data_IF_074505341788
#
_entry.id   IF_074505341788
#
_cell.length_a   1.000
_cell.length_b   1.000
_cell.length_c   1.000
_cell.angle_alpha   90.00
_cell.angle_beta   90.00
_cell.angle_gamma   90.00
#
_symmetry.space_group_name_H-M   'P 1'
#
loop_
_entity.id
_entity.type
_entity.pdbx_description
1 polymer ?
#
# COMPACT_ATOMS: atom_id res chain seq x y z
N UNK A 1 -1.27 25.67 -19.48
CA UNK A 1 -2.77 24.74 -19.01
C UNK A 1 -3.32 25.26 -18.01
N UNK A 2 -5.04 25.79 -18.39
CA UNK A 2 -5.83 26.02 -17.28
C UNK A 2 -6.14 24.84 -16.50
N UNK A 3 -6.04 24.86 -15.45
CA UNK A 3 -6.90 24.18 -14.42
C UNK A 3 -8.11 23.95 -14.61
N UNK A 4 -8.85 23.09 -15.61
CA UNK A 4 -10.20 23.16 -15.60
C UNK A 4 -10.63 21.95 -14.51
N UNK A 5 -11.76 22.84 -13.41
CA UNK A 5 -11.90 21.67 -12.70
C UNK A 5 -13.13 20.46 -13.53
N UNK A 6 -12.44 19.23 -13.32
CA UNK A 6 -12.86 18.00 -13.43
C UNK A 6 -14.50 17.61 -13.18
N UNK A 7 -15.54 18.06 -13.58
CA UNK A 7 -16.88 17.94 -13.27
C UNK A 7 -17.25 16.51 -12.43
N UNK A 8 -16.39 15.54 -12.68
CA UNK A 8 -16.52 14.10 -12.39
C UNK A 8 -16.14 13.87 -11.06
N UNK A 9 -14.84 14.71 -10.48
CA UNK A 9 -13.80 14.35 -9.67
C UNK A 9 -13.98 15.33 -8.29
N UNK A 10 -14.83 15.37 -7.09
CA UNK A 10 -14.89 16.92 -6.41
C UNK A 10 -13.55 16.65 -6.13
N UNK A 11 -12.60 16.77 -6.46
CA UNK A 11 -11.26 17.18 -6.23
C UNK A 11 -10.58 18.63 -5.58
N UNK A 12 -10.30 18.87 -4.59
CA UNK A 12 -9.51 20.02 -4.31
C UNK A 12 -8.31 20.21 -4.64
N UNK A 13 -8.54 21.03 -5.92
CA UNK A 13 -7.09 21.66 -6.48
C UNK A 13 -6.85 22.73 -6.25
N UNK A 14 -5.66 23.38 -6.01
CA UNK A 14 -4.88 24.09 -6.19
C UNK A 14 -3.77 24.83 -6.75
N UNK A 15 -4.05 25.42 -8.17
CA UNK A 15 -3.27 26.00 -8.97
C UNK A 15 -2.07 27.03 -8.47
N UNK A 16 -0.50 26.92 -8.58
CA UNK A 16 0.27 28.24 -8.17
C UNK A 16 1.01 28.40 -9.27
N UNK A 17 1.80 29.27 -9.14
CA UNK A 17 2.99 29.31 -10.09
C UNK A 17 3.75 28.36 -10.83
N UNK A 18 4.52 28.28 -11.78
CA UNK A 18 5.42 27.60 -12.45
C UNK A 18 4.53 25.88 -12.64
N UNK A 19 3.50 25.83 -13.12
CA UNK A 19 2.80 24.85 -12.95
C UNK A 19 2.50 24.33 -11.90
N UNK A 20 2.51 24.12 -10.21
CA UNK A 20 2.32 23.90 -9.06
C UNK A 20 1.34 23.60 -9.49
N UNK A 21 0.70 22.47 -8.65
CA UNK A 21 -0.74 21.89 -8.78
C UNK A 21 -0.53 20.90 -7.05
N UNK A 22 -1.31 21.83 -5.99
CA UNK A 22 -1.57 20.99 -4.96
C UNK A 22 -3.17 19.91 -5.05
N UNK A 23 -3.08 19.12 -5.34
CA UNK A 23 -3.84 17.67 -5.40
C UNK A 23 -4.28 17.34 -3.46
N UNK A 24 -4.93 18.09 -3.62
CA UNK A 24 -5.81 19.02 -1.49
C UNK A 24 -6.53 17.15 -0.80
N UNK A 25 -6.06 16.87 0.53
CA UNK A 25 -7.53 16.50 0.76
C UNK A 25 -8.43 17.23 1.31
N UNK A 26 -9.91 16.63 1.13
CA UNK A 26 -10.75 17.28 2.19
C UNK A 26 -10.58 17.54 3.37
N UNK A 27 -11.24 18.74 4.20
CA UNK A 27 -11.35 18.94 5.50
C UNK A 27 -12.80 18.99 6.09
N UNK A 28 -12.84 19.19 6.89
CA UNK A 28 -14.45 18.70 7.42
C UNK A 28 -14.88 20.02 7.36
N UNK A 29 -14.41 21.39 7.48
CA UNK A 29 -14.76 22.84 7.33
C UNK A 29 -15.16 23.01 5.78
N UNK A 30 -14.93 22.08 4.60
CA UNK A 30 -15.35 22.17 3.53
C UNK A 30 -16.91 21.79 3.12
N UNK A 31 -17.28 21.49 4.47
CA UNK A 31 -18.80 21.08 4.11
C UNK A 31 -19.71 21.26 5.41
N UNK A 32 -18.44 21.62 6.43
CA UNK A 32 -19.28 22.11 8.33
C UNK A 32 -18.49 23.68 8.25
N UNK A 33 -19.05 24.57 7.87
CA UNK A 33 -17.81 25.59 8.12
C UNK A 33 -17.60 26.56 9.30
N UNK A 34 -18.61 26.35 10.44
CA UNK A 34 -18.73 26.67 11.48
C UNK A 34 -17.75 26.09 12.87
N UNK A 35 -17.08 25.05 12.49
CA UNK A 35 -16.39 24.31 13.56
C UNK A 35 -15.30 24.61 14.06
N UNK A 36 -15.80 24.68 15.51
CA UNK A 36 -14.69 25.24 16.60
C UNK A 36 -13.33 24.80 16.17
N UNK A 37 -12.38 25.25 16.59
CA UNK A 37 -10.61 25.15 16.84
C UNK A 37 -10.23 25.23 18.09
N UNK A 38 -9.17 24.00 18.32
CA UNK A 38 -8.39 23.90 19.56
C UNK A 38 -6.78 23.85 19.60
N UNK A 39 -6.60 24.26 20.75
CA UNK A 39 -5.21 24.03 20.64
C UNK A 39 -4.95 22.83 20.70
N UNK A 40 -3.81 22.42 19.78
CA UNK A 40 -3.12 20.68 19.74
C UNK A 40 -2.58 20.58 21.20
N UNK A 41 -2.85 19.54 22.16
CA UNK A 41 -2.44 19.68 23.13
C UNK A 41 -0.65 18.84 23.04
N UNK A 42 -0.39 18.11 21.63
CA UNK A 42 1.00 18.33 21.76
C UNK A 42 1.58 19.49 21.90
N UNK A 43 1.59 20.78 22.09
CA UNK A 43 1.73 21.93 22.39
C UNK A 43 2.53 21.84 23.64
N UNK A 44 2.18 21.28 24.63
CA UNK A 44 2.58 20.74 26.28
C UNK A 44 3.26 19.27 26.43
N UNK A 45 3.06 18.80 24.85
CA UNK A 45 3.72 17.18 25.42
C UNK A 45 5.18 17.44 25.57
N UNK A 46 6.01 16.46 26.76
CA UNK A 46 7.34 16.63 26.58
C UNK A 46 8.52 15.91 25.65
N UNK A 47 7.42 15.01 24.83
CA UNK A 47 8.37 14.35 23.78
C UNK A 47 8.54 15.55 22.72
N UNK A 48 7.83 16.48 22.50
CA UNK A 48 7.46 17.45 21.21
C UNK A 48 8.39 18.59 21.08
N UNK A 49 8.00 18.84 22.78
CA UNK A 49 8.43 20.15 23.30
C UNK A 49 10.15 20.50 23.37
N UNK A 50 11.24 19.56 23.25
CA UNK A 50 12.51 19.43 22.59
C UNK A 50 12.67 19.91 21.42
N UNK A 51 11.39 19.85 20.37
CA UNK A 51 11.87 19.78 18.93
C UNK A 51 11.65 21.28 18.64
N UNK A 52 12.85 21.60 17.60
CA UNK A 52 12.47 23.52 16.98
C UNK A 52 11.28 23.74 16.14
N UNK A 53 10.86 22.72 15.33
CA UNK A 53 9.87 22.78 14.68
C UNK A 53 9.02 22.01 14.22
N UNK A 54 7.87 21.41 15.49
CA UNK A 54 7.15 19.99 15.72
C UNK A 54 6.16 20.21 14.49
N UNK A 55 5.51 20.75 14.26
CA UNK A 55 4.25 21.39 13.69
C UNK A 55 4.58 21.53 12.06
N UNK A 56 3.64 21.09 11.30
CA UNK A 56 3.91 21.59 9.87
C UNK A 56 3.49 22.61 9.61
N UNK A 57 3.38 23.29 8.95
CA UNK A 57 3.27 24.56 8.03
C UNK A 57 1.68 23.95 7.43
N UNK A 58 0.67 24.83 7.46
CA UNK A 58 -0.41 24.57 6.21
C UNK A 58 -0.66 24.37 5.06
N UNK A 59 0.75 25.16 4.74
CA UNK A 59 1.13 25.54 3.08
C UNK A 59 2.04 24.56 2.94
N UNK A 60 2.99 23.46 3.80
CA UNK A 60 3.52 22.28 3.67
C UNK A 60 3.10 21.47 2.47
N UNK A 61 3.95 21.43 1.21
CA UNK A 61 3.40 20.50 0.16
C UNK A 61 4.63 19.23 -0.16
N UNK A 62 4.42 18.30 -0.53
CA UNK A 62 5.21 17.13 -0.97
C UNK A 62 5.44 16.96 -2.15
N UNK A 63 6.26 17.54 -3.12
CA UNK A 63 6.46 17.15 -4.62
C UNK A 63 6.01 15.62 -4.93
N UNK A 64 5.23 15.70 -6.03
CA UNK A 64 5.50 13.93 -6.53
C UNK A 64 6.35 13.62 -7.43
N UNK A 65 6.89 14.37 -8.02
CA UNK A 65 8.11 14.20 -8.97
C UNK A 65 8.86 15.42 -8.64
N UNK A 66 10.02 14.90 -7.79
CA UNK A 66 11.33 15.72 -7.35
C UNK A 66 12.84 16.13 -8.59
N UNK A 67 12.27 15.12 -9.64
CA UNK A 67 13.58 15.07 -10.91
C UNK A 67 12.42 15.63 -11.84
N UNK A 68 13.13 17.07 -12.36
CA UNK A 68 12.57 18.12 -12.80
C UNK A 68 13.58 18.66 -13.76
N UNK A 69 13.00 18.65 -15.18
CA UNK A 69 13.97 19.97 -15.57
C UNK A 69 13.99 21.62 -15.01
N UNK A 70 14.70 22.59 -15.46
CA UNK A 70 14.99 23.95 -14.72
C UNK A 70 13.72 24.42 -15.14
N UNK A 71 12.95 24.43 -16.26
CA UNK A 71 11.76 25.40 -16.77
C UNK A 71 10.61 24.55 -17.31
N UNK A 72 10.63 23.02 -16.99
CA UNK A 72 9.72 22.02 -16.54
C UNK A 72 8.66 22.97 -15.37
N UNK A 73 7.13 22.15 -15.77
CA UNK A 73 6.23 22.43 -14.46
C UNK A 73 6.72 21.43 -13.44
N UNK A 74 6.00 22.19 -12.29
CA UNK A 74 6.48 21.86 -10.71
C UNK A 74 5.93 20.70 -10.87
N UNK A 75 4.39 20.32 -11.52
CA UNK A 75 3.42 19.52 -11.34
C UNK A 75 2.84 19.16 -10.14
N UNK A 76 2.10 17.88 -9.95
CA UNK A 76 1.71 17.39 -8.46
C UNK A 76 2.77 17.82 -7.37
N UNK A 77 1.54 18.17 -6.20
CA UNK A 77 2.25 18.31 -4.76
C UNK A 77 0.65 17.44 -3.90
N UNK A 78 1.22 16.57 -2.96
CA UNK A 78 0.23 16.76 -1.96
C UNK A 78 0.87 16.84 -0.54
N UNK A 79 -0.64 17.71 0.54
CA UNK A 79 -0.45 18.22 1.70
C UNK A 79 0.56 17.39 2.45
N UNK A 80 1.75 17.62 3.02
CA UNK A 80 2.26 17.44 3.65
C UNK A 80 1.64 16.56 5.31
N UNK A 81 1.88 15.45 6.01
CA UNK A 81 1.68 15.18 6.92
C UNK A 81 1.77 15.28 7.61
N UNK A 82 1.22 15.19 9.43
CA UNK A 82 2.25 15.41 10.87
C UNK A 82 1.29 16.52 11.32
N UNK A 83 1.50 16.58 12.79
CA UNK A 83 0.78 17.50 13.66
C UNK A 83 0.39 18.70 13.05
N UNK A 84 -0.47 19.34 13.24
CA UNK A 84 -0.96 20.82 13.23
C UNK A 84 -1.57 21.44 14.70
N UNK A 85 -0.64 23.04 14.08
CA UNK A 85 -0.93 24.25 15.61
C UNK A 85 -2.38 23.55 16.22
N UNK A 86 -3.72 23.75 15.29
CA UNK A 86 -4.69 23.95 15.68
C UNK A 86 -5.18 22.44 15.40
N UNK A 87 -6.62 22.31 15.62
CA UNK A 87 -7.54 20.80 15.76
C UNK A 87 -8.80 20.86 15.72
N UNK A 88 -9.43 20.26 15.12
CA UNK A 88 -10.94 19.93 15.22
C UNK A 88 -11.51 19.44 15.69
N UNK A 89 -11.04 18.27 16.81
CA UNK A 89 -11.46 17.63 17.86
C UNK A 89 -11.01 17.46 19.16
N UNK A 90 -11.80 18.16 20.23
CA UNK A 90 -11.29 18.26 21.51
C UNK A 90 -11.41 16.50 21.94
N UNK A 91 -9.96 15.88 23.21
CA UNK A 91 -9.82 14.75 23.67
C UNK A 91 -11.02 13.99 24.00
N UNK A 92 -12.06 14.39 24.61
CA UNK A 92 -13.25 13.79 25.21
C UNK A 92 -14.17 13.45 24.33
N UNK A 93 -14.28 14.26 23.50
CA UNK A 93 -15.37 13.78 22.06
C UNK A 93 -15.10 12.86 20.97
N UNK A 94 -13.82 12.79 21.26
CA UNK A 94 -13.67 11.50 20.08
C UNK A 94 -13.73 10.57 20.29
N UNK A 95 -14.51 9.63 19.43
CA UNK A 95 -15.00 8.35 19.89
C UNK A 95 -13.88 7.68 18.01
N UNK A 96 -13.40 7.00 18.63
CA UNK A 96 -12.52 6.39 17.28
C UNK A 96 -13.03 5.22 16.98
N UNK A 97 -12.78 4.38 15.80
CA UNK A 97 -13.01 3.37 15.39
C UNK A 97 -11.74 2.79 14.41
N UNK A 98 -10.90 1.61 14.52
CA UNK A 98 -10.08 1.26 13.86
C UNK A 98 -10.50 -0.29 13.04
N UNK A 99 -10.42 -0.38 11.62
CA UNK A 99 -11.16 -1.56 10.98
C UNK A 99 -9.71 -2.15 10.42
N UNK A 100 -9.80 -3.72 9.99
CA UNK A 100 -8.39 -4.29 9.23
C UNK A 100 -9.60 -4.89 8.39
N UNK A 101 -9.26 -4.98 6.94
CA UNK A 101 -9.87 -5.54 5.78
C UNK A 101 -9.36 -6.13 4.70
N UNK A 102 -9.53 -7.24 3.68
CA UNK A 102 -9.00 -7.69 2.99
C UNK A 102 -7.82 -8.86 4.00
N UNK A 103 -6.85 -9.56 2.97
CA UNK A 103 -5.25 -10.13 3.06
C UNK A 103 -4.25 -10.14 4.26
N UNK A 104 -4.26 -10.57 4.96
CA UNK A 104 -2.76 -10.57 6.00
C UNK A 104 -1.50 -9.64 5.31
N UNK A 105 -1.00 -9.07 6.31
CA UNK A 105 -0.17 -8.26 5.89
C UNK A 105 1.14 -8.17 7.44
N UNK A 106 2.16 -8.40 7.25
CA UNK A 106 3.15 -7.97 8.45
C UNK A 106 2.65 -6.71 8.76
N UNK A 107 3.09 -6.35 10.04
CA UNK A 107 2.72 -4.77 10.59
C UNK A 107 1.18 -4.22 11.09
N UNK A 108 -0.11 -5.01 10.48
CA UNK A 108 -0.87 -4.67 10.84
C UNK A 108 -1.49 -4.49 12.53
N UNK A 109 -1.07 -5.36 13.14
CA UNK A 109 -0.91 -5.15 14.50
C UNK A 109 -0.47 -3.90 14.81
N UNK A 110 0.51 -3.34 14.41
CA UNK A 110 1.65 -2.51 14.45
C UNK A 110 0.65 -1.53 14.25
N UNK A 111 0.41 -1.03 13.22
CA UNK A 111 -0.60 0.15 12.81
C UNK A 111 -1.90 -0.15 13.74
N UNK A 112 -2.74 -1.01 14.41
CA UNK A 112 -3.40 -1.33 15.67
C UNK A 112 -2.82 -0.39 16.70
N UNK A 113 -1.58 -0.69 17.07
CA UNK A 113 -1.12 -0.17 18.60
C UNK A 113 -0.81 1.47 18.18
N UNK A 114 0.04 1.73 16.97
CA UNK A 114 0.49 3.10 16.94
C UNK A 114 -0.93 3.81 16.70
N UNK A 115 -2.03 3.66 15.99
CA UNK A 115 -2.88 4.49 16.03
C UNK A 115 -3.78 4.51 17.67
N UNK A 116 -3.95 3.50 18.57
CA UNK A 116 -4.62 3.60 19.33
C UNK A 116 -3.35 4.26 20.74
N UNK A 117 -1.88 4.19 20.92
CA UNK A 117 -1.13 4.66 21.36
C UNK A 117 -1.11 6.21 21.10
N UNK A 118 -1.17 6.49 19.44
CA UNK A 118 -1.27 7.60 19.53
C UNK A 118 -2.82 8.60 19.92
N UNK A 119 -3.53 8.12 19.65
CA UNK A 119 -4.64 8.63 19.78
C UNK A 119 -4.68 9.01 21.71
N UNK A 120 -4.38 7.55 22.50
CA UNK A 120 -4.06 7.84 23.39
C UNK A 120 -3.47 8.79 24.22
N UNK A 121 -1.87 8.85 23.88
CA UNK A 121 -0.71 9.36 24.69
C UNK A 121 -0.41 10.54 24.48
N UNK A 122 -0.85 11.01 22.62
CA UNK A 122 -0.60 12.46 22.57
C UNK A 122 -1.81 13.11 22.25
N UNK A 123 -3.10 12.41 22.05
CA UNK A 123 -4.32 13.41 22.41
C UNK A 123 -4.85 13.19 23.67
N UNK A 124 -4.92 12.27 24.30
CA UNK A 124 -5.78 11.93 25.66
C UNK A 124 -6.91 11.33 25.40
N UNK A 125 -7.40 10.66 24.29
CA UNK A 125 -8.41 9.79 23.48
C UNK A 125 -8.29 9.02 24.13
N UNK A 126 -9.62 8.36 25.07
CA UNK A 126 -10.02 7.10 25.94
C UNK A 126 -11.27 6.29 25.54
N UNK A 127 -12.01 6.84 24.03
CA UNK A 127 -12.82 5.98 23.55
C UNK A 127 -12.39 5.73 22.33
N UNK A 128 -12.39 4.29 22.30
CA UNK A 128 -11.38 3.87 20.95
C UNK A 128 -12.15 1.99 20.74
N UNK A 129 -12.56 2.18 19.86
CA UNK A 129 -13.22 0.24 19.41
C UNK A 129 -12.59 0.19 18.26
N UNK A 130 -12.22 -1.50 18.25
CA UNK A 130 -11.84 -2.11 16.99
C UNK A 130 -13.37 -2.74 16.79
N UNK A 131 -13.55 -2.46 14.56
CA UNK A 131 -14.42 -3.60 14.38
C UNK A 131 -13.46 -4.44 13.69
N UNK A 132 -14.70 -5.65 14.37
CA UNK A 132 -14.23 -7.03 14.39
C UNK A 132 -14.26 -7.62 12.76
N UNK A 133 -13.41 -8.17 12.45
CA UNK A 133 -13.73 -8.86 10.83
C UNK A 133 -14.29 -8.10 9.84
N UNK A 134 -13.64 -7.24 9.54
CA UNK A 134 -13.59 -6.30 8.62
C UNK A 134 -14.87 -5.26 8.28
N UNK A 135 -15.36 -4.92 7.12
CA UNK A 135 -16.63 -4.19 7.17
C UNK A 135 -17.82 -4.79 7.46
N UNK A 136 -17.27 -5.93 7.78
CA UNK A 136 -18.94 -6.69 8.31
C UNK A 136 -19.49 -6.49 9.69
N UNK A 137 -18.32 -6.08 10.39
CA UNK A 137 -18.43 -5.91 11.75
C UNK A 137 -18.86 -5.02 12.10
N UNK A 138 -19.39 -3.77 11.44
CA UNK A 138 -20.20 -2.67 11.69
C UNK A 138 -21.78 -2.96 12.27
N UNK A 139 -21.90 -3.80 11.03
CA UNK A 139 -23.51 -4.39 11.19
C UNK A 139 -23.63 -5.76 11.94
N UNK A 140 -22.29 -6.34 12.12
CA UNK A 140 -22.72 -7.40 12.99
C UNK A 140 -22.79 -7.30 14.52
N UNK A 141 -22.27 -6.16 14.81
CA UNK A 141 -22.14 -5.74 16.05
C UNK A 141 -21.40 -5.99 17.46
N UNK A 142 -20.33 -6.54 16.47
CA UNK A 142 -18.63 -7.15 17.20
C UNK A 142 -18.03 -6.12 17.39
N UNK A 143 -17.60 -5.24 18.01
CA UNK A 143 -15.95 -4.64 18.61
C UNK A 143 -15.54 -5.10 19.90
N UNK A 144 -14.28 -4.57 19.85
CA UNK A 144 -13.14 -5.02 20.62
C UNK A 144 -12.80 -3.55 21.42
N UNK A 145 -12.88 -3.30 22.68
CA UNK A 145 -12.65 -2.10 22.77
C UNK A 145 -10.96 -1.98 23.06
N UNK A 146 -10.47 -0.83 22.49
CA UNK A 146 -8.47 -0.66 22.32
C UNK A 146 -8.15 0.17 23.48
N UNK A 147 -7.44 -0.09 24.07
CA UNK A 147 -6.72 0.28 24.98
C UNK A 147 -5.56 -0.15 25.15
N UNK A 148 -4.35 0.88 25.47
CA UNK A 148 -2.86 0.87 25.54
C UNK A 148 -2.18 -0.63 25.90
N UNK A 149 -2.86 -1.20 27.46
CA UNK A 149 -3.04 -2.23 27.83
C UNK A 149 -3.39 -3.68 26.87
N UNK A 150 -4.31 -3.29 25.84
CA UNK A 150 -4.92 -4.08 25.25
C UNK A 150 -4.07 -4.63 24.03
N UNK A 151 -3.10 -3.23 23.08
CA UNK A 151 -2.57 -3.29 22.31
C UNK A 151 -1.14 -3.33 22.22
N UNK A 152 -0.41 -3.86 24.10
CA UNK A 152 0.72 -3.25 24.10
C UNK A 152 1.71 -4.52 23.72
N UNK A 153 1.37 -5.76 23.46
CA UNK A 153 2.39 -6.56 23.18
C UNK A 153 2.05 -6.88 21.43
N UNK A 154 1.03 -6.34 20.91
CA UNK A 154 0.13 -7.09 19.42
C UNK A 154 0.87 -6.87 18.43
N UNK A 155 2.28 -6.04 18.36
CA UNK A 155 3.41 -5.62 17.25
C UNK A 155 4.19 -6.69 17.57
N UNK A 156 4.30 -7.63 18.58
CA UNK A 156 5.10 -8.75 18.09
C UNK A 156 4.50 -9.89 17.76
N UNK A 157 3.59 -9.98 16.98
CA UNK A 157 2.30 -10.97 16.73
C UNK A 157 2.03 -10.56 15.53
N UNK A 158 2.02 -11.30 14.26
CA UNK A 158 1.60 -11.08 12.69
C UNK A 158 0.14 -11.60 12.94
N UNK A 159 -0.73 -11.22 11.82
CA UNK A 159 -1.84 -11.18 11.56
C UNK A 159 -2.79 -9.75 12.25
N UNK A 160 -3.87 -10.12 12.67
CA UNK A 160 -4.76 -8.53 13.31
C UNK A 160 -5.65 -9.37 14.37
N UNK A 161 -5.20 -8.52 15.70
CA UNK A 161 -5.93 -8.42 16.68
C UNK A 161 -7.49 -8.49 16.31
N UNK A 162 -8.14 -7.86 15.38
CA UNK A 162 -9.51 -7.43 15.10
C UNK A 162 -10.14 -8.37 14.25
N UNK A 163 -9.77 -9.33 13.75
CA UNK A 163 -10.01 -10.15 12.49
C UNK A 163 -9.80 -9.73 11.31
N UNK A 164 -10.10 -10.17 10.65
CA UNK A 164 -10.39 -9.58 8.73
C UNK A 164 -11.08 -10.09 8.11
N UNK A 165 -11.61 -9.75 6.57
CA UNK A 165 -12.66 -10.22 6.01
C UNK A 165 -12.71 -9.67 4.92
N UNK A 166 -12.60 -10.58 3.61
CA UNK A 166 -12.71 -10.07 2.80
C UNK A 166 -14.44 -9.91 2.06
N UNK A 167 -14.73 -8.91 1.10
CA UNK A 167 -16.26 -8.30 1.07
C UNK A 167 -16.95 -7.57 1.99
N UNK A 168 -18.35 -7.66 2.14
CA UNK A 168 -19.10 -7.64 3.32
C UNK A 168 -19.38 -6.01 3.19
N UNK A 169 -18.58 -4.80 2.23
CA UNK A 169 -19.13 -3.58 2.11
C UNK A 169 -20.49 -2.94 1.50
N UNK A 170 -21.16 -2.47 2.74
CA UNK A 170 -22.20 -2.08 2.58
C UNK A 170 -22.37 -0.58 3.33
N UNK A 171 -22.39 0.65 2.51
CA UNK A 171 -22.11 1.51 2.67
C UNK A 171 -23.39 2.27 3.46
N UNK A 172 -24.36 1.95 3.61
CA UNK A 172 -25.49 2.23 4.33
C UNK A 172 -25.53 1.85 5.58
N UNK A 173 -25.52 0.62 5.83
CA UNK A 173 -25.05 -0.28 7.12
C UNK A 173 -23.59 0.52 7.81
N UNK A 174 -22.68 0.37 7.19
CA UNK A 174 -21.23 1.29 7.56
C UNK A 174 -21.85 2.34 8.62
N UNK A 175 -22.42 3.64 7.38
CA UNK A 175 -22.49 5.19 7.73
C UNK A 175 -23.92 4.71 8.97
N UNK A 176 -25.10 3.98 9.37
CA UNK A 176 -25.98 4.11 9.97
C UNK A 176 -25.01 3.57 11.37
N UNK A 177 -24.20 2.60 11.23
CA UNK A 177 -23.73 2.39 12.72
C UNK A 177 -22.60 3.21 12.99
N UNK A 178 -22.19 3.82 12.01
CA UNK A 178 -20.86 5.06 12.63
C UNK A 178 -21.43 6.05 13.18
N UNK A 179 -22.47 6.58 12.85
CA UNK A 179 -23.38 7.33 13.34
C UNK A 179 -24.60 6.71 14.46
N UNK A 180 -24.95 5.44 14.60
CA UNK A 180 -25.87 5.20 15.60
C UNK A 180 -24.63 5.06 17.09
N UNK A 181 -23.54 4.79 17.03
CA UNK A 181 -22.56 4.36 18.08
C UNK A 181 -21.85 5.95 17.91
N UNK A 182 -21.96 6.95 17.59
CA UNK A 182 -21.36 8.36 17.81
C UNK A 182 -20.26 8.31 17.46
N UNK A 183 -19.43 7.77 16.73
CA UNK A 183 -18.55 7.07 15.80
C UNK A 183 -17.48 8.58 15.11
N UNK A 184 -16.53 9.44 15.50
CA UNK A 184 -16.00 10.48 14.86
C UNK A 184 -14.70 11.01 13.93
N UNK A 185 -14.54 9.46 14.46
CA UNK A 185 -13.11 9.37 13.82
C UNK A 185 -12.94 7.61 13.14
N UNK A 186 -13.10 7.15 11.94
CA UNK A 186 -12.45 6.34 11.41
C UNK A 186 -11.12 5.80 10.71
N UNK A 187 -10.43 4.66 11.38
CA UNK A 187 -9.41 4.72 11.03
C UNK A 187 -9.56 3.17 9.95
N UNK A 188 -9.05 2.85 8.61
CA UNK A 188 -9.52 1.86 7.87
C UNK A 188 -8.07 1.56 6.89
N UNK A 189 -7.80 0.63 7.09
CA UNK A 189 -6.80 -0.59 7.45
C UNK A 189 -6.69 -1.25 6.34
N UNK A 190 -6.56 -1.27 4.97
CA UNK A 190 -6.96 -2.42 3.83
C UNK A 190 -6.04 -2.00 2.62
N UNK A 191 -6.09 -2.71 1.29
CA UNK A 191 -5.57 -2.73 0.64
C UNK A 191 -6.84 -2.09 -0.18
N UNK A 192 -6.84 -1.84 -2.19
CA UNK A 192 -7.40 -1.11 -2.80
C UNK A 192 -8.85 -0.98 -2.17
N UNK A 193 -9.25 -2.41 -2.75
CA UNK A 193 -10.59 -2.97 -2.62
C UNK A 193 -11.41 -2.06 -1.48
N UNK A 194 -10.25 -2.05 -0.39
CA UNK A 194 -10.66 -1.64 0.80
C UNK A 194 -10.75 -0.19 0.63
N UNK A 195 -9.32 0.41 0.21
CA UNK A 195 -9.70 2.19 0.33
C UNK A 195 -10.72 2.73 -0.83
N UNK A 196 -11.06 1.77 -1.66
CA UNK A 196 -12.75 2.28 -2.73
C UNK A 196 -13.58 2.42 -1.74
N UNK A 197 -13.78 1.23 -0.88
CA UNK A 197 -14.62 1.28 -0.11
C UNK A 197 -14.61 2.32 0.94
N UNK A 198 -13.68 2.36 1.18
CA UNK A 198 -13.22 3.99 2.32
C UNK A 198 -13.74 5.12 1.71
N UNK A 199 -13.57 5.30 0.33
CA UNK A 199 -13.57 6.53 -0.24
C UNK A 199 -15.38 6.69 -0.12
N UNK A 200 -15.83 5.83 -0.86
CA UNK A 200 -17.69 5.86 -0.98
C UNK A 200 -18.35 5.63 0.85
N UNK A 201 -17.54 5.16 1.48
CA UNK A 201 -17.92 5.79 3.15
C UNK A 201 -17.59 7.45 3.31
N UNK A 202 -16.46 7.78 3.04
CA UNK A 202 -15.89 9.24 3.02
C UNK A 202 -17.30 10.37 2.43
N UNK A 203 -17.66 9.59 1.04
CA UNK A 203 -18.90 10.45 0.56
C UNK A 203 -20.17 10.24 1.20
N UNK A 204 -20.06 9.30 1.63
CA UNK A 204 -21.66 9.30 1.97
C UNK A 204 -21.81 10.21 3.39
N UNK A 205 -20.83 9.99 4.48
CA UNK A 205 -20.51 10.44 5.75
C UNK A 205 -20.50 12.23 5.22
N UNK A 206 -20.02 12.63 4.00
CA UNK A 206 -20.05 14.03 3.24
C UNK A 206 -21.36 14.42 3.06
N UNK A 207 -22.07 13.52 2.44
CA UNK A 207 -23.68 13.88 1.72
C UNK A 207 -24.75 14.10 2.95
N UNK A 208 -24.26 13.15 4.14
CA UNK A 208 -25.27 12.96 5.52
C UNK A 208 -24.77 14.72 6.20
N UNK A 209 -23.31 15.24 5.92
CA UNK A 209 -23.00 16.29 6.73
C UNK A 209 -22.70 16.17 8.24
N UNK A 210 -21.85 14.67 8.64
CA UNK A 210 -21.81 14.38 9.60
C UNK A 210 -20.16 14.76 10.33
N UNK A 211 -19.96 14.81 11.17
CA UNK A 211 -18.53 15.83 11.53
C UNK A 211 -17.53 14.15 11.89
N UNK A 212 -17.49 13.41 10.71
CA UNK A 212 -16.91 12.17 11.04
C UNK A 212 -15.50 11.85 10.39
N UNK A 213 -14.35 11.88 10.53
CA UNK A 213 -12.71 12.13 9.77
C UNK A 213 -12.86 10.91 9.45
N UNK A 214 -12.75 10.58 8.30
CA UNK A 214 -12.59 9.05 7.58
C UNK A 214 -10.40 9.03 7.25
N UNK A 215 -9.85 8.13 7.73
CA UNK A 215 -8.64 8.03 7.30
C UNK A 215 -8.36 6.29 6.70
N UNK A 216 -7.58 6.26 5.92
CA UNK A 216 -7.24 5.24 5.10
C UNK A 216 -5.61 5.18 5.29
N UNK A 217 -5.33 3.91 6.09
CA UNK A 217 -4.00 3.28 5.98
C UNK A 217 -3.80 1.99 5.06
N UNK A 218 -3.28 2.30 3.72
CA UNK A 218 -3.26 1.22 2.38
C UNK A 218 -1.86 0.20 2.91
N UNK A 219 -2.60 -0.67 2.74
CA UNK A 219 -2.17 -1.96 2.78
C UNK A 219 -2.06 -3.23 1.89
N UNK A 220 -0.49 -3.33 1.26
CA UNK A 220 -0.44 -4.20 0.81
C UNK A 220 0.80 -4.99 0.40
N UNK A 221 0.77 -6.00 0.71
CA UNK A 221 2.97 -6.35 0.44
C UNK A 221 3.55 -6.07 -1.06
N UNK A 222 2.13 -6.02 -1.92
CA UNK A 222 2.65 -6.17 -3.58
C UNK A 222 3.52 -4.78 -4.04
N UNK A 223 3.73 -3.94 -2.89
CA UNK A 223 3.89 -2.37 -3.17
C UNK A 223 3.23 -2.01 -4.46
N UNK A 224 2.16 -2.06 -4.45
CA UNK A 224 1.29 -1.85 -5.94
C UNK A 224 0.26 -0.58 -5.63
N UNK A 225 0.55 0.38 -4.72
CA UNK A 225 0.02 1.01 -4.40
C UNK A 225 0.23 2.67 -5.44
N UNK A 226 -0.52 3.64 -5.48
CA UNK A 226 -0.27 4.08 -6.68
C UNK A 226 0.88 5.83 -5.70
N UNK A 227 1.44 6.75 -6.12
CA UNK A 227 2.00 7.96 -5.36
C UNK A 227 3.24 7.41 -4.41
N UNK A 228 2.58 6.65 -3.54
CA UNK A 228 4.03 6.68 -2.31
C UNK A 228 4.78 5.09 -2.43
N UNK A 229 5.62 5.43 -2.47
CA UNK A 229 7.22 5.04 -2.56
C UNK A 229 7.03 3.78 -2.15
N UNK A 230 6.75 3.52 -0.90
CA UNK A 230 6.42 1.60 -0.45
C UNK A 230 5.33 1.51 0.63
N UNK A 231 4.62 0.37 0.50
CA UNK A 231 3.71 -0.12 1.75
C UNK A 231 4.31 -0.91 2.57
N UNK A 232 3.61 -0.65 3.67
CA UNK A 232 4.36 -1.54 4.59
C UNK A 232 3.76 -3.02 5.03
N UNK A 233 4.99 -3.63 5.43
CA UNK A 233 5.25 -5.28 5.21
C UNK A 233 5.86 -5.48 3.92
N UNK A 234 6.53 -4.86 2.81
CA UNK A 234 7.13 -4.97 1.90
C UNK A 234 8.22 -5.56 2.29
N UNK A 235 9.04 -4.62 3.27
CA UNK A 235 10.50 -4.88 2.97
C UNK A 235 10.51 -6.34 4.05
N UNK A 236 9.52 -6.93 5.09
CA UNK A 236 9.26 -8.34 5.68
C UNK A 236 8.57 -9.30 4.48
N UNK A 237 7.81 -9.16 3.70
CA UNK A 237 7.66 -9.80 2.66
C UNK A 237 8.90 -10.30 2.23
N UNK A 238 9.86 -9.22 0.94
CA UNK A 238 10.80 -9.40 0.75
C UNK A 238 11.70 -10.19 1.69
N UNK A 239 12.17 -9.78 2.75
CA UNK A 239 13.05 -11.11 3.74
C UNK A 239 12.54 -12.16 3.99
N UNK A 240 11.74 -12.83 4.07
CA UNK A 240 11.30 -14.03 3.89
C UNK A 240 10.97 -14.68 2.39
N UNK A 241 10.91 -13.85 1.96
CA UNK A 241 10.55 -14.47 0.02
C UNK A 241 12.32 -15.06 -0.38
N UNK A 242 13.32 -14.07 -0.08
CA UNK A 242 14.65 -14.16 0.35
C UNK A 242 14.58 -15.23 1.24
N UNK A 243 14.62 -15.54 2.40
CA UNK A 243 14.96 -17.12 3.31
C UNK A 243 14.24 -18.18 2.47
N UNK A 244 12.84 -18.09 1.56
CA UNK A 244 12.62 -19.62 0.65
C UNK A 244 13.36 -19.21 -0.49
N UNK A 245 14.12 -18.12 -1.29
CA UNK A 245 14.89 -18.44 -2.17
C UNK A 245 16.46 -19.05 -2.19
N UNK A 246 16.27 -18.60 -0.70
CA UNK A 246 18.02 -19.10 -0.42
C UNK A 246 18.04 -21.17 0.25
N UNK A 247 16.71 -21.32 0.88
CA UNK A 247 16.27 -22.66 0.74
C UNK A 247 16.41 -23.74 -0.40
N UNK A 248 15.77 -22.74 -0.97
CA UNK A 248 15.73 -23.52 -2.83
C UNK A 248 16.89 -23.64 -3.66
N UNK A 249 17.94 -22.51 -3.05
CA UNK A 249 18.99 -22.58 -3.99
C UNK A 249 19.96 -23.25 -2.98
N UNK A 250 19.91 -23.88 -1.80
CA UNK A 250 20.94 -24.50 -1.21
C UNK A 250 20.63 -26.15 -1.79
N UNK A 251 19.05 -26.44 -2.01
CA UNK A 251 18.50 -27.94 -2.35
C UNK A 251 18.95 -28.08 -3.75
N UNK A 252 18.43 -26.81 -4.62
CA UNK A 252 19.08 -26.92 -6.01
C UNK A 252 20.91 -27.39 -6.26
N UNK A 253 21.83 -26.60 -5.19
CA UNK A 253 23.13 -26.92 -5.86
C UNK A 253 24.15 -28.19 -4.72
N UNK A 254 22.33 -29.25 -4.04
CA UNK A 254 22.77 -30.18 -3.06
C UNK A 254 22.85 -31.42 -4.21
N UNK A 255 21.95 -31.64 -5.11
CA UNK A 255 21.87 -32.93 -5.88
C UNK A 255 22.62 -32.25 -7.72
N UNK A 256 22.90 -33.17 -8.15
CA UNK A 256 22.68 -33.38 -10.13
C UNK A 256 21.74 -32.88 -10.52
N UNK A 257 21.22 -31.63 -11.53
CA UNK A 257 20.42 -31.41 -12.30
C UNK A 257 19.21 -31.40 -11.51
N UNK A 258 19.36 -30.32 -10.30
CA UNK A 258 18.43 -29.61 -9.60
C UNK A 258 18.06 -28.51 -9.75
N UNK A 259 16.99 -28.59 -9.31
CA UNK A 259 16.02 -27.34 -9.85
C UNK A 259 15.15 -26.98 -8.38
N UNK A 260 15.43 -25.52 -7.97
CA UNK A 260 14.22 -24.93 -7.23
C UNK A 260 13.30 -24.09 -7.89
N UNK A 261 12.08 -24.45 -7.79
CA UNK A 261 10.45 -23.25 -7.96
C UNK A 261 10.35 -22.93 -6.45
N UNK A 262 10.50 -21.35 -6.40
CA UNK A 262 10.26 -20.86 -5.23
C UNK A 262 8.72 -19.68 -6.18
N UNK A 263 7.24 -20.36 -5.73
CA UNK A 263 6.41 -19.12 -5.75
C UNK A 263 6.01 -17.93 -4.56
N UNK A 264 6.21 -16.74 -4.88
CA UNK A 264 6.56 -15.64 -4.24
C UNK A 264 4.50 -15.22 -4.62
N UNK A 265 4.42 -14.25 -3.60
CA UNK A 265 3.57 -13.07 -3.50
C UNK A 265 3.76 -12.13 -4.89
N UNK A 266 2.40 -11.28 -5.54
CA UNK A 266 2.78 -10.77 -6.78
C UNK A 266 1.24 -10.42 -7.24
N UNK A 267 0.44 -10.69 -7.28
CA UNK A 267 -0.99 -10.54 -7.87
C UNK A 267 -1.41 -10.19 -9.22
N UNK A 268 -0.84 -8.35 -8.93
CA UNK A 268 -0.94 -7.91 -9.88
C UNK A 268 0.70 -7.23 -10.56
N UNK A 269 1.55 -7.34 -9.18
CA UNK A 269 3.08 -6.90 -9.80
C UNK A 269 4.12 -7.96 -9.48
N UNK A 270 5.70 -7.50 -9.59
CA UNK A 270 6.67 -8.30 -9.71
C UNK A 270 7.48 -8.18 -8.65
N UNK A 271 6.95 -6.45 -8.12
CA UNK A 271 8.14 -6.19 -7.31
C UNK A 271 8.83 -7.00 -6.17
N UNK A 272 7.78 -7.92 -5.09
CA UNK A 272 8.35 -8.74 -4.31
C UNK A 272 9.36 -9.78 -4.52
N UNK A 273 9.11 -10.80 -5.77
CA UNK A 273 9.83 -11.25 -6.70
C UNK A 273 11.75 -10.63 -7.29
N UNK A 274 11.48 -9.48 -7.68
CA UNK A 274 12.39 -8.48 -8.28
C UNK A 274 13.01 -8.38 -7.22
N UNK A 275 12.54 -7.56 -6.24
CA UNK A 275 13.42 -7.22 -4.89
C UNK A 275 13.78 -8.25 -4.30
N UNK A 276 13.42 -9.66 -4.04
CA UNK A 276 14.20 -11.05 -3.73
C UNK A 276 15.11 -11.48 -4.21
N UNK A 277 14.63 -11.36 -5.48
CA UNK A 277 16.03 -11.92 -6.84
C UNK A 277 16.99 -10.80 -6.21
N UNK A 278 17.12 -9.64 -6.12
CA UNK A 278 18.18 -8.50 -6.52
C UNK A 278 19.17 -8.88 -4.59
N UNK A 279 18.10 -9.11 -3.97
CA UNK A 279 18.55 -9.32 -2.69
C UNK A 279 19.79 -10.68 -2.29
N UNK A 280 19.06 -11.60 -2.86
CA UNK A 280 19.40 -12.76 -2.58
C UNK A 280 20.71 -13.19 -3.91
N UNK A 281 20.52 -13.10 -4.92
CA UNK A 281 21.45 -13.32 -5.91
C UNK A 281 21.98 -14.30 -6.16
N UNK A 282 21.16 -15.05 -5.64
CA UNK A 282 21.42 -16.85 -5.92
C UNK A 282 20.14 -17.48 -6.92
N UNK A 283 19.22 -16.13 -7.88
CA UNK A 283 18.11 -16.60 -8.44
C UNK A 283 18.51 -17.00 -9.99
N UNK A 284 18.15 -17.86 -10.76
CA UNK A 284 18.78 -18.08 -12.62
C UNK A 284 17.56 -17.24 -13.13
N UNK A 285 16.40 -17.40 -12.63
CA UNK A 285 15.63 -16.91 -13.15
C UNK A 285 14.01 -16.15 -12.64
N UNK A 286 13.64 -15.17 -12.76
CA UNK A 286 12.48 -13.97 -12.21
C UNK A 286 11.44 -13.92 -13.34
N UNK A 287 10.43 -14.41 -12.99
CA UNK A 287 9.12 -15.06 -13.31
C UNK A 287 8.16 -13.58 -12.85
N UNK A 288 7.56 -12.41 -13.46
CA UNK A 288 6.82 -11.55 -13.03
C UNK A 288 5.73 -11.50 -13.90
N UNK A 289 4.36 -10.82 -13.71
CA UNK A 289 3.60 -10.79 -14.49
C UNK A 289 3.49 -9.45 -15.49
N UNK A 290 4.96 -8.28 -15.35
CA UNK A 290 4.63 -7.72 -16.45
C UNK A 290 6.19 -7.61 -17.35
N UNK A 291 6.82 -9.26 -17.25
CA UNK A 291 7.35 -9.82 -18.37
C UNK A 291 6.64 -11.24 -18.60
N UNK A 292 5.66 -11.17 -19.84
CA UNK A 292 4.72 -12.44 -20.11
C UNK A 292 6.15 -13.24 -20.85
N UNK A 293 5.95 -14.76 -20.62
CA UNK A 293 7.15 -15.54 -21.07
C UNK A 293 5.71 -16.60 -21.48
N UNK A 294 6.36 -17.30 -22.45
CA UNK A 294 5.55 -18.62 -23.12
C UNK A 294 6.29 -20.34 -23.17
N UNK A 295 5.66 -20.98 -23.15
CA UNK A 295 6.30 -22.31 -22.76
C UNK A 295 5.78 -23.15 -24.02
N UNK A 296 6.30 -24.14 -24.51
CA UNK A 296 6.13 -24.52 -25.93
C UNK A 296 5.21 -25.65 -25.54
N UNK A 297 4.48 -24.68 -26.24
CA UNK A 297 2.94 -26.14 -26.24
C UNK A 297 1.67 -25.48 -26.91
N UNK A 298 0.80 -25.95 -27.13
CA UNK A 298 -0.75 -25.61 -27.88
C UNK A 298 -1.94 -25.58 -26.47
N UNK A 299 -0.98 -25.41 -24.86
CA UNK A 299 -2.30 -25.64 -24.02
C UNK A 299 -1.53 -24.02 -23.32
N UNK A 300 -2.51 -23.37 -23.30
CA UNK A 300 -2.54 -22.27 -22.48
C UNK A 300 -2.66 -22.14 -20.69
N UNK A 301 -2.50 -21.52 -20.04
CA UNK A 301 -2.48 -21.62 -18.49
C UNK A 301 -4.01 -20.97 -18.55
N UNK A 302 -4.69 -22.37 -17.96
CA UNK A 302 -6.52 -22.26 -18.05
C UNK A 302 -6.62 -20.82 -17.05
N UNK A 303 -7.46 -20.13 -16.99
CA UNK A 303 -7.79 -19.03 -16.37
C UNK A 303 -9.35 -19.62 -15.89
N UNK A 304 -9.55 -19.42 -14.23
CA UNK A 304 -10.78 -19.83 -13.84
C UNK A 304 -11.85 -18.71 -13.70
N UNK A 305 -13.48 -18.71 -14.10
CA UNK A 305 -14.06 -17.56 -13.44
C UNK A 305 -14.38 -17.34 -12.57
N UNK A 306 -14.14 -18.62 -11.46
CA UNK A 306 -14.36 -18.37 -10.23
C UNK A 306 -13.78 -17.16 -9.64
N UNK A 307 -14.73 -16.45 -8.74
CA UNK A 307 -14.02 -15.16 -7.94
C UNK A 307 -14.32 -15.31 -6.44
N UNK A 308 -13.40 -14.48 -5.53
CA UNK A 308 -13.56 -14.46 -4.21
C UNK A 308 -14.38 -13.56 -3.72
N UNK A 309 -14.56 -13.70 -2.61
CA UNK A 309 -15.48 -12.91 -2.24
C UNK A 309 -16.18 -11.18 -2.53
N UNK A 310 -14.53 -10.93 -2.28
CA UNK A 310 -14.39 -9.48 -2.75
C UNK A 310 -14.39 -9.16 -4.20
N UNK A 311 -14.82 -10.09 -5.41
CA UNK A 311 -15.11 -10.19 -6.74
C UNK A 311 -13.70 -10.14 -7.22
N UNK A 312 -12.91 -10.56 -6.63
CA UNK A 312 -11.27 -10.62 -7.85
C UNK A 312 -11.50 -12.40 -8.60
N UNK A 313 -10.81 -12.04 -9.62
CA UNK A 313 -10.67 -13.32 -9.98
C UNK A 313 -9.96 -14.53 -9.62
N UNK A 314 -10.31 -15.66 -9.12
CA UNK A 314 -9.06 -17.10 -8.90
C UNK A 314 -8.04 -17.04 -9.51
N UNK A 315 -6.58 -17.01 -9.02
CA UNK A 315 -5.59 -17.66 -10.68
C UNK A 315 -5.21 -18.77 -9.95
N UNK A 316 -5.13 -19.63 -11.43
CA UNK A 316 -4.42 -20.74 -10.81
C UNK A 316 -3.30 -21.09 -10.12
N UNK A 317 -2.92 -22.18 -9.77
CA UNK A 317 -1.54 -21.84 -9.06
C UNK A 317 -0.10 -22.20 -10.38
N UNK A 318 0.17 -21.08 -10.24
CA UNK A 318 1.20 -21.03 -11.72
C UNK A 318 2.88 -22.25 -11.14
N UNK A 319 2.89 -22.09 -9.64
CA UNK A 319 4.01 -22.59 -9.04
C UNK A 319 4.18 -24.46 -9.20
N UNK A 320 3.08 -24.91 -9.37
CA UNK A 320 2.57 -26.31 -9.61
C UNK A 320 2.64 -26.43 -10.78
N UNK A 321 1.82 -25.80 -11.67
CA UNK A 321 1.66 -26.02 -13.34
C UNK A 321 2.85 -25.53 -13.83
N UNK A 322 3.86 -24.95 -13.45
CA UNK A 322 5.18 -24.87 -14.10
C UNK A 322 6.30 -26.05 -13.23
N UNK A 323 6.35 -26.10 -12.41
CA UNK A 323 6.75 -27.56 -11.86
C UNK A 323 6.56 -28.60 -12.99
N UNK A 324 5.47 -29.05 -12.80
CA UNK A 324 4.46 -30.35 -14.04
C UNK A 324 5.29 -29.88 -14.90
N UNK A 325 5.53 -28.94 -15.94
CA UNK A 325 5.76 -28.57 -17.32
C UNK A 325 7.14 -29.19 -17.48
N UNK A 326 8.14 -28.70 -16.48
CA UNK A 326 9.17 -28.77 -16.40
C UNK A 326 9.39 -30.04 -15.72
N UNK A 327 9.23 -30.75 -15.71
CA UNK A 327 9.55 -32.31 -15.47
C UNK A 327 9.03 -33.01 -16.77
N UNK A 328 7.56 -32.44 -16.79
CA UNK A 328 7.52 -33.11 -18.49
C UNK A 328 8.50 -32.88 -19.97
N UNK A 329 8.79 -31.48 -19.46
CA UNK A 329 9.63 -31.37 -20.71
C UNK A 329 11.20 -32.26 -20.75
N UNK A 330 11.98 -32.52 -19.27
CA UNK A 330 12.81 -32.85 -19.45
C UNK A 330 12.50 -34.81 -19.19
N UNK A 331 11.84 -35.09 -18.62
CA UNK A 331 11.33 -36.82 -18.87
C UNK A 331 10.73 -36.97 -20.25
N UNK A 332 10.44 -36.45 -20.87
CA UNK A 332 9.49 -36.60 -22.13
C UNK A 332 10.71 -35.82 -23.49
N UNK A 333 11.07 -35.02 -23.73
CA UNK A 333 11.77 -34.28 -24.89
C UNK A 333 13.55 -34.38 -24.47
N UNK A 334 13.85 -34.20 -23.32
CA UNK A 334 15.57 -33.92 -23.39
C UNK A 334 16.44 -35.05 -22.79
N UNK A 335 15.22 -36.54 -22.19
CA UNK A 335 15.37 -37.68 -21.64
C UNK A 335 16.29 -37.37 -20.28
N UNK A 336 16.47 -36.31 -19.39
CA UNK A 336 17.24 -36.17 -18.82
C UNK A 336 17.15 -36.28 -17.11
N UNK A 337 17.48 -36.74 -15.66
CA UNK A 337 16.80 -37.08 -14.78
C UNK A 337 16.77 -35.76 -14.33
N UNK A 338 16.25 -34.78 -13.69
CA UNK A 338 16.02 -34.04 -12.81
C UNK A 338 15.40 -34.26 -11.26
N UNK A 339 16.18 -33.18 -10.27
CA UNK A 339 15.58 -33.03 -8.95
C UNK A 339 14.94 -31.76 -8.36
N UNK A 340 13.51 -31.60 -8.48
CA UNK A 340 12.76 -30.24 -8.70
C UNK A 340 12.34 -30.32 -7.15
N UNK A 341 12.54 -29.22 -6.63
CA UNK A 341 11.69 -29.09 -5.45
C UNK A 341 10.80 -27.58 -5.52
N UNK A 342 9.81 -27.72 -5.34
CA UNK A 342 8.84 -26.69 -5.09
C UNK A 342 8.52 -26.22 -3.81
N UNK A 343 8.63 -24.57 -3.67
CA UNK A 343 8.72 -24.28 -2.21
C UNK A 343 7.35 -22.78 -2.75
N UNK A 344 6.61 -22.70 -1.70
CA UNK A 344 5.71 -22.21 -1.59
C UNK A 344 5.23 -21.37 -0.37
N UNK A 345 6.26 -20.23 0.12
CA UNK A 345 6.26 -19.77 1.50
C UNK A 345 5.02 -18.36 1.52
N UNK A 346 4.25 -18.58 0.78
CA UNK A 346 3.21 -17.75 0.83
C UNK A 346 1.83 -17.04 2.27
N UNK A 347 1.87 -18.25 2.79
CA UNK A 347 1.38 -17.92 4.08
C UNK A 347 2.56 -17.58 5.61
N UNK A 348 3.94 -17.96 5.22
CA UNK A 348 4.98 -17.83 5.95
C UNK A 348 5.53 -15.81 5.85
N UNK A 349 5.41 -15.00 4.35
CA UNK A 349 5.63 -14.26 3.76
C UNK A 349 5.11 -13.54 4.86
N UNK A 350 3.18 -13.57 4.92
CA UNK A 350 1.90 -12.80 5.13
C UNK A 350 1.70 -12.80 6.64
N UNK A 351 2.07 -13.95 7.96
CA UNK A 351 1.49 -13.68 8.88
C UNK A 351 2.43 -13.83 9.72
N UNK A 352 3.64 -13.44 9.37
CA UNK A 352 4.80 -13.19 10.67
C UNK A 352 4.86 -11.64 11.04
N UNK A 353 5.00 -11.11 12.17
CA UNK A 353 5.65 -10.37 12.43
C UNK A 353 6.17 -8.98 11.61
N UNK A 354 6.29 -7.67 11.67
CA UNK A 354 6.88 -6.54 10.71
C UNK A 354 8.11 -6.80 11.22
N UNK A 355 9.26 -6.46 10.61
CA UNK A 355 10.60 -6.52 10.48
C UNK A 355 10.93 -4.89 11.28
N UNK A 356 11.60 -4.24 11.89
CA UNK A 356 12.45 -3.30 12.55
C UNK A 356 12.05 -2.00 11.47
N UNK A 357 12.62 -2.06 10.33
CA UNK A 357 12.13 -1.13 9.30
C UNK A 357 10.45 -1.08 8.87
N UNK A 358 9.88 -2.30 8.58
CA UNK A 358 8.11 -1.99 8.58
C UNK A 358 7.72 -1.34 10.02
N UNK A 359 8.40 -1.82 11.05
CA UNK A 359 7.56 -1.57 12.53
C UNK A 359 7.67 0.45 12.34
N UNK A 360 8.84 1.05 11.90
CA UNK A 360 9.09 2.46 12.22
C UNK A 360 8.40 2.95 10.91
N UNK A 361 8.11 2.30 10.30
CA UNK A 361 7.24 3.50 9.02
C UNK A 361 5.73 3.15 9.60
N UNK A 362 4.91 1.64 10.05
CA UNK A 362 3.94 1.22 10.70
C UNK A 362 4.10 2.82 11.64
N UNK A 363 4.37 3.20 12.73
CA UNK A 363 4.73 3.68 13.42
C UNK A 363 3.94 5.29 12.79
N UNK A 364 4.81 5.67 11.95
CA UNK A 364 4.95 6.83 11.09
C UNK A 364 3.88 6.95 10.45
N UNK A 365 2.99 5.94 9.38
CA UNK A 365 1.88 6.26 9.16
C UNK A 365 0.92 6.42 10.20
N UNK A 366 0.69 5.55 11.19
CA UNK A 366 -0.03 5.91 12.16
C UNK A 366 -0.41 7.06 12.38
N UNK A 367 1.02 7.76 13.02
CA UNK A 367 0.80 8.95 13.75
C UNK A 367 0.40 9.87 12.89
N UNK A 368 0.74 9.97 11.68
CA UNK A 368 0.55 10.40 9.93
C UNK A 368 -0.98 10.81 10.04
N UNK A 369 -2.01 9.68 10.40
CA UNK A 369 -3.36 9.19 10.09
C UNK A 369 -4.01 10.06 11.44
N UNK A 370 -3.56 9.73 12.78
CA UNK A 370 -4.19 10.24 13.62
C UNK A 370 -3.97 11.38 13.86
N UNK A 371 -2.98 12.68 13.39
CA UNK A 371 -2.71 13.73 13.30
C UNK A 371 -3.34 14.28 12.30
N UNK A 372 -3.54 13.79 11.02
CA UNK A 372 -4.35 14.39 9.65
C UNK A 372 -5.96 14.34 10.27
N UNK A 373 -6.64 13.17 11.06
CA UNK A 373 -7.81 13.44 11.51
C UNK A 373 -8.33 14.06 12.91
N UNK A 374 -7.12 14.29 13.52
CA UNK A 374 -7.39 15.05 15.09
C UNK A 374 -7.13 16.77 14.23
N UNK A 375 -6.61 16.85 12.81
CA UNK A 375 -6.53 18.36 12.91
C UNK A 375 -7.84 18.39 11.79
N UNK A 376 -8.55 17.46 11.71
CA UNK A 376 -10.03 17.87 10.40
C UNK A 376 -10.12 17.61 9.13
N UNK A 377 -8.93 16.73 8.58
CA UNK A 377 -8.38 16.11 7.27
C UNK A 377 -9.59 15.19 7.37
N UNK A 378 -9.89 14.73 5.90
CA UNK A 378 -10.96 13.30 5.97
C UNK A 378 -10.59 13.24 4.27
N UNK A 379 -11.23 11.63 4.20
CA UNK A 379 -11.29 11.23 2.81
C UNK A 379 -9.89 11.53 2.61
N UNK A 380 -8.96 11.21 2.97
CA UNK A 380 -7.45 10.82 2.56
C UNK A 380 -6.65 9.29 3.27
N UNK A 381 -5.51 9.23 2.51
CA UNK A 381 -4.45 8.34 2.58
C UNK A 381 -3.62 8.37 3.13
N UNK A 382 -2.95 7.83 4.25
CA UNK A 382 -1.31 8.40 4.35
C UNK A 382 -0.50 7.23 3.88
N UNK A 383 1.28 7.95 3.22
CA UNK A 383 2.06 7.34 2.33
C UNK A 383 3.46 8.04 2.36
N UNK A 384 4.55 7.74 2.28
CA UNK A 384 5.61 8.65 2.07
C UNK A 384 5.44 8.58 0.53
N UNK A 385 5.39 9.62 0.40
CA UNK A 385 5.86 10.55 -1.58
C UNK A 385 7.49 11.05 -1.29
N UNK A 386 8.23 10.41 -2.12
CA UNK A 386 9.89 10.89 -2.01
C UNK A 386 10.46 10.95 -0.61
N UNK A 387 9.98 9.90 0.56
CA UNK A 387 10.86 10.31 1.65
C UNK A 387 9.71 10.99 2.51
N UNK A 388 9.07 11.82 2.46
CA UNK A 388 8.19 12.84 3.28
C UNK A 388 6.42 12.08 3.36
N UNK A 389 6.34 11.98 4.56
CA UNK A 389 5.12 11.69 4.72
C UNK A 389 3.66 12.60 4.19
N UNK A 390 2.88 12.62 3.49
CA UNK A 390 1.80 13.15 3.34
C UNK A 390 0.31 12.58 2.69
N UNK A 391 -0.52 13.32 3.04
CA UNK A 391 -2.02 12.83 3.09
C UNK A 391 -2.24 13.00 1.63
N UNK A 392 -2.90 11.61 0.59
CA UNK A 392 -3.24 11.68 -0.35
C UNK A 392 -4.68 11.40 -0.57
N UNK A 393 -5.83 12.14 -1.53
CA UNK A 393 -6.65 11.71 -1.85
C UNK A 393 -7.24 10.69 -2.27
N UNK A 394 -8.37 9.97 -1.63
CA UNK A 394 -8.21 8.46 -1.75
C UNK A 394 -8.51 8.30 -3.54
N UNK A 395 -9.15 9.48 -4.41
CA UNK A 395 -8.95 8.55 -5.35
C UNK A 395 -7.85 8.84 -6.62
N UNK A 396 -7.04 9.21 -6.29
CA UNK A 396 -5.56 9.11 -6.21
C UNK A 396 -5.11 7.93 -6.27
N UNK A 397 -5.37 7.02 -5.38
CA UNK A 397 -5.00 5.48 -4.93
C UNK A 397 -5.26 4.90 -6.09
N UNK A 398 -7.03 4.85 -6.15
CA UNK A 398 -7.67 4.16 -6.57
C UNK A 398 -7.72 4.06 -8.36
N UNK A 399 -7.01 4.88 -8.70
CA UNK A 399 -7.17 5.12 -10.51
C UNK A 399 -5.84 4.55 -11.56
N UNK A 400 -4.75 3.54 -10.77
CA UNK A 400 -4.19 2.54 -11.24
C UNK A 400 -3.44 2.03 -10.11
N UNK A 401 -2.15 1.14 -10.72
CA UNK A 401 -1.72 0.20 -10.13
C UNK A 401 -0.02 0.37 -10.20
N UNK A 402 0.68 0.54 -9.34
CA UNK A 402 2.10 0.38 -9.68
C UNK A 402 2.46 -1.05 -10.03
N UNK A 403 3.35 -1.54 -11.12
CA UNK A 403 3.70 -1.90 -11.90
C UNK A 403 5.13 -1.70 -12.02
N UNK A 404 5.84 -3.26 -11.64
CA UNK A 404 7.38 -3.21 -12.19
C UNK A 404 7.76 -2.52 -13.21
N UNK A 405 8.89 -1.79 -13.72
CA UNK A 405 8.83 -1.26 -15.11
C UNK A 405 10.06 -1.66 -15.52
N UNK A 406 9.87 -2.81 -16.57
CA UNK A 406 10.59 -3.81 -17.36
C UNK A 406 11.55 -2.71 -18.29
N UNK A 407 11.33 -1.54 -18.46
CA UNK A 407 12.43 -0.69 -19.33
C UNK A 407 13.13 0.38 -18.36
N UNK A 408 12.82 -0.20 -16.73
CA UNK A 408 13.51 0.63 -15.88
C UNK A 408 15.07 0.22 -15.90
N UNK A 409 15.78 0.60 -15.01
CA UNK A 409 17.12 0.64 -14.26
C UNK A 409 17.01 -0.62 -13.48
N UNK A 410 16.57 -0.48 -12.87
CA UNK A 410 16.47 -1.81 -11.45
C UNK A 410 15.79 -2.94 -12.06
N UNK A 411 14.87 -3.05 -13.12
CA UNK A 411 14.37 -4.50 -14.36
C UNK A 411 15.64 -4.74 -14.97
N UNK A 412 16.38 -3.90 -15.68
CA UNK A 412 17.88 -3.93 -16.41
C UNK A 412 18.87 -4.56 -15.47
N UNK A 413 19.08 -4.18 -14.01
CA UNK A 413 19.74 -4.40 -13.03
C UNK A 413 19.96 -5.91 -12.88
N UNK A 414 18.44 -6.21 -12.48
CA UNK A 414 17.98 -7.84 -12.42
C UNK A 414 18.30 -8.66 -13.64
N UNK A 415 18.19 -8.34 -14.92
CA UNK A 415 18.54 -8.98 -15.56
C UNK A 415 20.15 -9.49 -16.39
N UNK A 416 20.61 -8.10 -15.79
CA UNK A 416 22.36 -8.66 -15.74
C UNK A 416 22.84 -9.27 -14.41
N UNK A 417 22.10 -8.78 -13.40
CA UNK A 417 22.97 -9.95 -12.05
C UNK A 417 21.73 -11.56 -12.32
N UNK A 418 21.11 -11.44 -13.08
CA UNK A 418 20.82 -13.10 -13.37
C UNK A 418 20.76 -14.01 -14.13
N UNK A 419 21.76 -12.86 -14.97
CA UNK A 419 22.15 -13.12 -16.92
C UNK A 419 20.98 -13.71 -17.44
N UNK A 420 19.99 -13.85 -16.95
CA UNK A 420 18.39 -14.06 -17.70
C UNK A 420 18.21 -13.46 -19.18
N UNK A 421 17.68 -13.75 -20.13
CA UNK A 421 17.22 -13.10 -21.23
C UNK A 421 16.01 -12.20 -21.15
N UNK A 422 15.78 -11.39 -21.42
CA UNK A 422 14.57 -10.59 -21.70
C UNK A 422 13.41 -11.35 -22.76
N UNK A 423 12.50 -12.15 -22.27
CA UNK A 423 11.51 -12.75 -22.53
C UNK A 423 10.83 -11.43 -23.71
N UNK A 424 10.70 -10.19 -23.85
CA UNK A 424 10.07 -10.02 -24.59
C UNK A 424 11.46 -9.54 -26.33
N UNK A 425 10.23 -9.44 -27.10
CA UNK A 425 11.23 -9.16 -28.65
C UNK A 425 11.28 -7.25 -28.64
N UNK A 426 11.88 -7.36 -29.40
CA UNK A 426 12.10 -5.84 -29.96
C UNK A 426 10.93 -5.26 -30.25
N UNK A 427 10.28 -5.91 -30.86
CA UNK A 427 8.76 -4.91 -30.70
C UNK A 427 7.93 -5.14 -29.78
N UNK A 428 7.80 -5.86 -28.95
CA UNK A 428 7.11 -6.08 -27.61
C UNK A 428 7.74 -4.92 -26.98
N UNK A 429 8.92 -4.48 -27.17
CA UNK A 429 9.80 -3.35 -26.57
C UNK A 429 9.33 -2.26 -26.36
N UNK A 430 9.12 -2.10 -27.72
CA UNK A 430 9.36 -0.90 -28.33
C UNK A 430 7.59 -0.22 -28.09
N UNK A 431 6.75 -1.19 -28.05
CA UNK A 431 5.20 -0.80 -27.81
C UNK A 431 5.42 -0.43 -26.11
N UNK A 432 5.70 -1.21 -25.10
CA UNK A 432 5.81 -0.85 -23.94
C UNK A 432 5.91 0.30 -23.75
N UNK A 433 7.54 0.43 -23.81
CA UNK A 433 7.91 1.92 -24.66
C UNK A 433 7.12 3.27 -24.64
N UNK A 434 6.22 2.85 -25.65
CA UNK A 434 5.19 4.22 -26.07
C UNK A 434 3.85 4.34 -25.10
N UNK A 435 3.56 2.89 -23.77
CA UNK A 435 2.49 2.97 -23.43
C UNK A 435 3.40 4.09 -22.14
N UNK A 436 4.47 3.77 -21.73
CA UNK A 436 4.90 4.40 -20.45
C UNK A 436 5.01 6.24 -20.72
N UNK A 437 4.91 6.86 -19.79
CA UNK A 437 4.75 8.37 -19.58
C UNK A 437 5.84 8.79 -20.19
N UNK A 438 6.02 9.46 -21.17
CA UNK A 438 7.55 9.83 -21.41
C UNK A 438 8.16 10.87 -20.07
N UNK A 439 9.44 10.27 -19.41
CA UNK A 439 10.27 10.59 -18.17
C UNK A 439 11.36 11.57 -19.66
N UNK A 440 11.70 12.91 -19.81
CA UNK A 440 12.50 13.84 -20.66
C UNK A 440 13.55 13.22 -20.75
N UNK A 441 13.98 11.97 -20.22
CA UNK A 441 15.58 11.38 -20.20
C UNK A 441 15.67 10.79 -21.74
N UNK A 442 15.02 11.28 -23.08
CA UNK A 442 15.55 11.10 -24.37
C UNK A 442 16.89 11.26 -24.24
N UNK A 443 18.25 10.48 -24.19
CA UNK A 443 19.55 11.14 -24.65
C UNK A 443 19.46 11.35 -26.03
N UNK A 444 19.92 12.64 -25.66
CA UNK A 444 20.58 13.53 -27.03
C UNK A 444 21.06 11.78 -28.51
N UNK A 445 20.57 12.37 -29.72
CA UNK A 445 21.25 11.32 -30.37
C UNK A 445 22.38 11.95 -30.87
N UNK A 446 23.23 10.67 -30.56
CA UNK A 446 24.60 10.34 -31.09
C UNK A 446 24.97 11.29 -32.21
N UNK A 447 25.58 12.44 -32.00
CA UNK A 447 26.08 12.90 -33.10
C UNK A 447 27.50 12.07 -33.79
N UNK A 448 27.04 11.83 -35.13
CA UNK A 448 28.39 11.37 -35.54
C UNK A 448 29.72 11.86 -35.58
N UNK A 449 30.66 10.79 -34.84
CA UNK A 449 32.24 10.95 -35.33
C UNK A 449 32.52 10.29 -36.04
#
# INVERSE_FOLDING_TARGET
>A
MECSENSQTNMKVTCGEAGYVLEDVPHLTDYLPDLPTFANPLQFNPAYSVVKQYFVNVDDSVAQKIVVHKDSPRGVHFRRAGPRQRIYFESDEVHACVVTCGGLCPGLNTVIREIVCGLYHMYGVNKILGIDGGYRGFYAKNTVPLTPKVVDDIHKRGGTILGTSRGGHDTSKIVDSIQDRGINQVYIIGGDGTQKGASVIFEEIRRRGLKVAVAGIPKTIDNDIPVIDKSFGFDTAVEEAQRAINAAHVEAGSIENGLGVVKLMGRYSGFIAMYATLASRDVDCCLIPESPFYLEGKESFQNTDLKDASGNKLLPDVGLWLSQKIKDHFSGQQKMVINLKHIDPTYMIRAIPGNASDNVYSTLLSHSAVHGAMAGYTGFIVGPVNGRHAMIPFNRITERQNKVVITDRMWARLLASTNQPSFLNSKELAEVQKEEPQTPTQLVDGGKF
#
